data_IF_984929595067
#
_entry.id   IF_984929595067
#
_cell.length_a   1.000
_cell.length_b   1.000
_cell.length_c   1.000
_cell.angle_alpha   90.00
_cell.angle_beta   90.00
_cell.angle_gamma   90.00
#
_symmetry.space_group_name_H-M   'P 1'
#
loop_
_entity.id
_entity.type
_entity.pdbx_description
1 polymer ?
#
# COMPACT_ATOMS: atom_id res chain seq x y z
N UNK A 1 31.43 -4.14 -6.54
CA UNK A 1 32.14 -3.47 -5.49
C UNK A 1 31.11 -2.99 -4.25
N UNK A 2 29.82 -2.68 -5.55
CA UNK A 2 29.01 -2.07 -4.11
C UNK A 2 27.76 -2.69 -3.61
N UNK A 3 27.85 -4.37 -3.56
CA UNK A 3 27.13 -5.19 -3.03
C UNK A 3 27.58 -6.19 -1.73
N UNK A 4 29.04 -6.24 -1.22
CA UNK A 4 29.08 -6.12 0.03
C UNK A 4 28.64 -5.52 1.18
N UNK A 5 28.78 -4.06 0.35
CA UNK A 5 28.07 -2.69 0.76
C UNK A 5 27.25 -2.72 1.67
N UNK A 6 26.02 -2.93 1.20
CA UNK A 6 24.55 -3.42 0.98
C UNK A 6 24.08 -4.10 1.70
N UNK A 7 24.80 -5.28 1.81
CA UNK A 7 24.60 -6.61 2.74
C UNK A 7 25.23 -6.35 4.25
N UNK A 8 26.39 -5.30 4.49
CA UNK A 8 26.57 -5.10 4.98
C UNK A 8 25.90 -4.31 6.13
N UNK A 9 25.37 -3.03 5.42
CA UNK A 9 23.71 -2.40 6.06
C UNK A 9 22.92 -2.84 6.48
N UNK A 10 21.77 -3.74 5.24
CA UNK A 10 20.78 -4.75 6.07
C UNK A 10 21.27 -5.15 7.34
N UNK A 11 22.90 -6.33 7.57
CA UNK A 11 23.34 -7.05 8.44
C UNK A 11 22.86 -6.11 9.59
N UNK A 12 23.65 -4.91 9.70
CA UNK A 12 23.69 -3.76 10.64
C UNK A 12 22.14 -3.40 10.73
N UNK A 13 21.01 -3.14 10.06
CA UNK A 13 19.85 -3.23 10.37
C UNK A 13 18.99 -3.95 11.34
N UNK A 14 19.41 -5.27 10.77
CA UNK A 14 18.95 -6.70 11.65
C UNK A 14 19.44 -6.48 12.94
N UNK A 15 20.85 -6.69 13.52
CA UNK A 15 21.32 -6.58 14.26
C UNK A 15 20.89 -5.23 15.09
N UNK A 16 20.46 -4.18 14.89
CA UNK A 16 19.94 -3.22 15.96
C UNK A 16 18.17 -3.54 16.28
N UNK A 17 17.81 -4.25 15.49
CA UNK A 17 16.61 -4.73 15.49
C UNK A 17 16.59 -5.88 16.87
N UNK A 18 17.65 -6.79 16.83
CA UNK A 18 17.59 -7.73 17.80
C UNK A 18 18.39 -6.78 19.29
N UNK A 19 18.70 -5.68 19.40
CA UNK A 19 19.14 -4.85 20.38
C UNK A 19 17.61 -4.04 20.78
N UNK A 20 16.86 -4.43 20.53
CA UNK A 20 15.69 -4.22 20.59
C UNK A 20 15.19 -2.32 20.49
N UNK A 21 16.17 -1.79 19.51
CA UNK A 21 15.56 -0.93 18.45
C UNK A 21 14.43 -0.98 17.55
N UNK A 22 13.99 -0.13 16.98
CA UNK A 22 13.27 0.13 15.76
C UNK A 22 13.65 1.13 14.74
N UNK A 23 14.80 0.12 14.27
CA UNK A 23 15.17 1.00 12.72
C UNK A 23 14.41 1.20 11.53
N UNK A 24 14.53 2.28 10.85
CA UNK A 24 13.88 2.55 9.80
C UNK A 24 14.67 2.67 8.37
N UNK A 25 14.50 1.55 7.70
CA UNK A 25 15.60 2.11 6.17
C UNK A 25 14.69 2.34 5.22
N UNK A 26 15.15 3.42 4.70
CA UNK A 26 14.83 4.05 3.75
C UNK A 26 15.79 4.09 2.41
N UNK A 27 15.17 3.31 1.03
CA UNK A 27 15.63 3.62 -0.44
C UNK A 27 14.27 3.59 -1.35
N UNK A 28 14.76 3.41 -2.34
CA UNK A 28 14.15 3.55 -3.72
C UNK A 28 13.09 2.06 -3.68
N UNK A 29 11.69 1.52 -3.72
CA UNK A 29 11.23 0.80 -3.70
C UNK A 29 11.99 -0.32 -4.39
N UNK A 30 12.47 -0.24 -5.50
CA UNK A 30 13.08 -0.76 -6.81
C UNK A 30 14.15 -1.94 -5.94
N UNK A 31 14.88 -0.95 -4.90
CA UNK A 31 16.31 -1.59 -4.38
C UNK A 31 15.44 -1.98 -3.16
N UNK A 32 14.87 -1.27 -2.45
CA UNK A 32 13.85 -2.29 -0.85
C UNK A 32 13.71 -3.74 -1.40
N UNK A 33 12.50 -3.32 -2.51
CA UNK A 33 11.68 -4.56 -2.62
C UNK A 33 12.12 -5.94 -3.49
N UNK A 34 12.65 -4.78 -4.67
CA UNK A 34 13.17 -5.88 -5.73
C UNK A 34 14.56 -6.51 -5.26
N UNK A 35 15.71 -5.90 -5.88
CA UNK A 35 17.25 -6.30 -5.06
C UNK A 35 17.74 -6.45 -3.89
N UNK A 36 16.88 -6.07 -2.92
CA UNK A 36 16.95 -6.70 -1.83
C UNK A 36 15.77 -7.90 -1.04
N UNK A 37 15.24 -8.38 -1.75
CA UNK A 37 14.12 -9.08 -1.42
C UNK A 37 14.09 -10.34 -1.05
N UNK A 38 15.67 -10.79 -1.21
CA UNK A 38 15.83 -12.07 -0.20
C UNK A 38 16.16 -11.43 0.88
N UNK A 39 17.09 -10.47 1.36
CA UNK A 39 17.55 -10.13 2.19
C UNK A 39 16.24 -9.67 3.39
N UNK A 40 15.49 -8.98 3.16
CA UNK A 40 14.04 -8.32 3.52
C UNK A 40 13.30 -9.87 3.99
N UNK A 41 13.23 -10.90 3.26
CA UNK A 41 12.35 -12.20 3.64
C UNK A 41 13.43 -12.97 4.83
N UNK A 42 14.75 -13.16 4.16
CA UNK A 42 15.32 -14.18 5.33
C UNK A 42 15.98 -13.58 6.61
N UNK A 43 15.85 -12.40 6.23
CA UNK A 43 16.45 -11.43 7.38
C UNK A 43 16.14 -10.39 8.11
N UNK A 44 14.58 -10.06 7.63
CA UNK A 44 13.81 -9.19 8.58
C UNK A 44 12.39 -10.29 8.52
N UNK A 45 11.90 -10.57 7.18
CA UNK A 45 10.47 -11.46 7.60
C UNK A 45 10.24 -12.88 8.74
N UNK A 46 11.13 -13.64 8.01
CA UNK A 46 11.23 -14.56 8.44
C UNK A 46 11.70 -14.72 10.39
N UNK A 47 12.66 -14.05 10.74
CA UNK A 47 12.98 -13.82 12.14
C UNK A 47 11.60 -13.22 12.71
N UNK A 48 11.24 -12.21 11.81
CA UNK A 48 9.71 -11.31 12.33
C UNK A 48 10.22 -10.39 13.25
N UNK A 49 11.35 -9.74 12.80
CA UNK A 49 11.59 -8.62 13.39
C UNK A 49 11.24 -7.11 13.53
N UNK A 50 11.84 -6.20 14.47
CA UNK A 50 10.70 -5.30 14.37
C UNK A 50 11.64 -4.22 13.54
N UNK A 51 11.34 -3.97 12.18
CA UNK A 51 12.55 -3.33 11.36
C UNK A 51 11.00 -3.03 10.63
N UNK A 52 11.45 -1.58 10.25
CA UNK A 52 10.64 -0.31 8.94
C UNK A 52 11.40 -0.03 7.95
N UNK A 53 10.96 -0.29 6.68
CA UNK A 53 11.42 -0.31 5.75
C UNK A 53 10.40 0.81 4.70
N UNK A 54 11.00 2.06 4.93
CA UNK A 54 10.43 3.40 3.86
C UNK A 54 11.35 3.18 2.72
N UNK A 55 10.35 2.66 1.36
CA UNK A 55 10.68 2.57 0.28
C UNK A 55 10.01 3.79 -0.13
N UNK A 56 10.66 4.26 -0.99
CA UNK A 56 10.33 5.30 -1.56
C UNK A 56 10.18 5.26 -3.28
N UNK A 57 9.53 6.58 -4.35
CA UNK A 57 9.81 6.48 -6.13
C UNK A 57 8.99 4.86 -6.67
N UNK A 58 8.16 4.25 -5.31
CA UNK A 58 7.18 3.06 -6.22
C UNK A 58 6.37 3.89 -7.71
N UNK A 59 6.08 2.78 -8.48
CA UNK A 59 5.27 2.61 -8.99
C UNK A 59 5.70 3.30 -10.60
N UNK A 60 5.04 3.71 -11.31
CA UNK A 60 5.85 4.23 -12.64
C UNK A 60 5.64 5.68 -12.67
N UNK A 61 5.16 6.34 -11.70
CA UNK A 61 5.46 7.93 -11.98
C UNK A 61 6.80 8.49 -11.19
N UNK A 62 7.81 7.66 -11.43
CA UNK A 62 9.20 8.00 -11.13
C UNK A 62 9.83 8.73 -11.88
N UNK A 63 9.72 9.19 -12.97
CA UNK A 63 9.78 10.42 -13.83
C UNK A 63 11.48 10.01 -14.70
N UNK A 64 12.14 11.13 -14.49
CA UNK A 64 13.32 10.73 -14.99
C UNK A 64 14.80 9.97 -14.85
N UNK A 65 14.70 8.64 -13.68
CA UNK A 65 15.05 8.15 -13.33
C UNK A 65 14.96 6.71 -14.30
N UNK A 66 13.39 6.45 -15.09
CA UNK A 66 13.27 6.17 -15.76
C UNK A 66 13.04 4.50 -15.46
N UNK A 67 12.50 3.38 -16.46
CA UNK A 67 12.16 2.40 -16.53
C UNK A 67 12.93 1.15 -15.60
N UNK A 68 14.25 1.93 -15.19
CA UNK A 68 15.14 0.96 -14.03
C UNK A 68 15.20 1.02 -12.73
N UNK A 69 14.00 1.99 -12.66
CA UNK A 69 14.09 2.86 -11.10
C UNK A 69 12.03 2.80 -10.86
N UNK A 70 11.57 2.66 -11.58
CA UNK A 70 10.23 2.13 -11.87
C UNK A 70 10.20 0.65 -10.97
N UNK A 71 8.96 0.74 -10.16
CA UNK A 71 9.29 -0.35 -8.85
C UNK A 71 7.11 -0.98 -9.03
N UNK A 72 6.56 -1.66 -9.55
CA UNK A 72 5.22 -1.97 -10.53
C UNK A 72 5.18 -3.51 -9.63
N UNK A 73 6.08 -3.96 -9.32
CA UNK A 73 5.84 -5.00 -8.31
C UNK A 73 5.98 -5.20 -6.86
N UNK A 74 6.53 -3.98 -6.12
CA UNK A 74 6.52 -3.81 -4.82
C UNK A 74 5.88 -4.48 -3.53
N UNK A 75 4.14 -4.56 -3.75
CA UNK A 75 2.99 -4.59 -3.45
C UNK A 75 3.17 -5.77 -3.44
N UNK A 76 3.33 -6.67 -4.80
CA UNK A 76 2.99 -8.05 -4.89
C UNK A 76 4.46 -9.16 -3.94
N UNK A 77 5.15 -8.38 -4.22
CA UNK A 77 6.48 -9.15 -3.50
C UNK A 77 6.31 -9.12 -1.98
N UNK A 78 6.34 -7.99 -1.28
CA UNK A 78 5.84 -7.58 -0.11
C UNK A 78 4.82 -8.37 0.73
N UNK A 79 3.93 -8.64 0.10
CA UNK A 79 2.11 -9.30 0.25
C UNK A 79 2.82 -10.86 0.44
N UNK A 80 4.08 -11.25 -0.72
CA UNK A 80 3.79 -12.53 -0.18
C UNK A 80 4.91 -12.87 1.21
N UNK A 81 5.58 -12.11 1.82
CA UNK A 81 6.12 -12.62 3.29
C UNK A 81 5.33 -12.67 4.35
N UNK A 82 5.44 -14.10 4.98
CA UNK A 82 4.70 -14.28 6.20
C UNK A 82 4.71 -13.17 7.30
N UNK A 83 3.78 -12.39 7.92
CA UNK A 83 4.08 -11.50 9.00
C UNK A 83 4.11 -9.83 8.32
N UNK A 84 4.63 -9.61 7.14
CA UNK A 84 4.90 -8.42 6.59
C UNK A 84 3.52 -7.43 6.59
N UNK A 85 3.90 -6.76 7.29
CA UNK A 85 2.50 -5.47 6.74
C UNK A 85 2.78 -4.69 5.69
N UNK A 86 1.91 -4.16 5.08
CA UNK A 86 2.02 -3.39 4.06
C UNK A 86 1.05 -2.41 3.36
N UNK A 87 1.64 -0.82 3.52
CA UNK A 87 1.02 0.34 3.44
C UNK A 87 1.36 1.16 2.56
N UNK A 88 0.26 1.54 1.72
CA UNK A 88 0.38 3.17 0.98
C UNK A 88 -0.25 3.65 1.20
N UNK A 89 0.17 5.00 1.74
CA UNK A 89 -0.79 6.20 2.44
C UNK A 89 -0.61 7.07 1.08
N UNK A 90 -2.09 7.98 1.03
CA UNK A 90 -2.60 8.03 -0.18
C UNK A 90 -1.99 9.89 -0.04
N UNK A 91 -1.86 10.70 1.28
CA UNK A 91 -0.87 11.87 1.53
C UNK A 91 -0.12 12.01 2.57
N UNK A 92 0.28 13.39 3.23
CA UNK A 92 0.86 13.69 4.00
C UNK A 92 0.89 13.36 5.26
N UNK A 93 -0.43 13.39 5.01
CA UNK A 93 -1.39 13.56 6.93
C UNK A 93 -1.61 12.12 7.18
N UNK A 94 -1.48 11.28 6.26
CA UNK A 94 -1.77 9.50 6.33
C UNK A 94 -0.34 9.27 6.50
N UNK A 95 0.61 9.55 5.75
CA UNK A 95 1.85 9.28 6.04
C UNK A 95 2.78 9.25 7.04
N UNK A 96 2.54 10.51 7.38
CA UNK A 96 2.73 10.59 8.89
C UNK A 96 2.18 9.77 10.39
N UNK A 97 0.75 9.91 10.46
CA UNK A 97 -0.05 8.54 10.62
C UNK A 97 0.29 7.23 10.19
N UNK A 98 0.95 6.48 9.81
CA UNK A 98 1.36 5.63 9.01
C UNK A 98 2.77 5.21 9.96
N UNK A 99 3.57 6.36 9.34
CA UNK A 99 5.07 6.15 9.68
C UNK A 99 4.99 6.08 11.62
N UNK A 100 3.89 6.56 12.28
CA UNK A 100 3.62 6.72 13.97
C UNK A 100 3.17 5.31 14.00
N UNK A 101 2.14 4.74 13.49
CA UNK A 101 1.25 2.96 13.73
C UNK A 101 2.56 2.01 13.55
N UNK A 102 3.48 2.48 12.21
CA UNK A 102 4.59 1.62 12.37
C UNK A 102 5.40 1.31 13.05
N UNK A 103 5.58 2.84 13.84
CA UNK A 103 6.58 2.53 14.62
C UNK A 103 5.95 2.17 15.84
N UNK A 104 5.00 2.15 16.49
CA UNK A 104 4.29 1.58 17.80
C UNK A 104 3.92 -0.02 17.33
N UNK A 105 3.98 -0.57 16.26
CA UNK A 105 3.59 -1.78 15.87
C UNK A 105 4.79 -2.64 15.76
N UNK A 106 4.86 -4.00 16.63
CA UNK A 106 5.89 -4.63 17.08
C UNK A 106 5.82 -5.94 15.84
N UNK A 107 6.80 -5.80 14.75
CA UNK A 107 7.06 -6.69 13.64
C UNK A 107 7.51 -5.79 12.09
N UNK A 108 7.63 -6.68 11.37
CA UNK A 108 8.36 -5.69 10.21
C UNK A 108 7.23 -5.51 9.45
N UNK A 109 7.06 -3.83 9.03
CA UNK A 109 6.52 -3.30 8.20
C UNK A 109 7.00 -2.53 6.59
N UNK A 110 6.45 -2.34 5.45
CA UNK A 110 6.47 -1.82 4.29
C UNK A 110 5.91 -0.55 4.53
N UNK A 111 7.00 0.44 4.21
CA UNK A 111 5.74 1.63 4.01
C UNK A 111 5.95 2.01 2.52
N UNK A 112 5.07 2.22 1.60
CA UNK A 112 5.44 2.36 0.21
C UNK A 112 5.04 4.20 0.21
N UNK A 113 5.74 4.63 -0.31
CA UNK A 113 5.44 6.02 -1.12
C UNK A 113 6.05 6.68 -2.69
N UNK A 114 5.39 7.05 -3.03
CA UNK A 114 5.28 8.02 -4.35
C UNK A 114 6.60 9.29 -4.41
N UNK A 115 6.61 9.44 -5.50
CA UNK A 115 7.67 10.43 -5.71
C UNK A 115 6.82 11.75 -6.13
N UNK A 116 5.97 11.25 -6.70
CA UNK A 116 4.79 12.56 -6.94
C UNK A 116 4.60 13.48 -5.55
N UNK A 117 3.94 14.71 -5.38
CA UNK A 117 3.22 15.44 -4.51
C UNK A 117 2.10 15.21 -4.97
N UNK A 118 1.38 15.02 -3.98
CA UNK A 118 0.01 14.71 -4.26
C UNK A 118 -0.77 15.34 -3.49
N UNK A 119 -2.35 15.47 -3.97
CA UNK A 119 -3.14 16.65 -3.00
C UNK A 119 -3.77 16.38 -1.65
N UNK A 120 -3.80 16.94 -0.28
CA UNK A 120 -3.78 16.45 1.09
C UNK A 120 -5.55 16.41 0.83
N UNK A 121 -5.75 15.08 1.44
CA UNK A 121 -7.25 14.68 1.41
C UNK A 121 -7.75 14.12 2.35
N UNK A 122 -7.03 13.97 3.54
CA UNK A 122 -6.97 13.52 4.86
C UNK A 122 -7.09 14.93 5.88
N UNK A 123 -6.78 15.92 5.39
CA UNK A 123 -7.04 17.01 6.47
C UNK A 123 -8.48 17.35 7.18
N UNK A 124 -8.49 16.37 7.82
CA UNK A 124 -9.59 16.67 8.97
C UNK A 124 -9.53 16.13 9.96
N UNK A 125 -10.10 16.85 11.42
CA UNK A 125 -9.70 16.82 12.57
C UNK A 125 -10.41 15.27 13.29
N UNK A 126 -11.11 14.77 12.22
CA UNK A 126 -11.64 13.08 12.73
C UNK A 126 -10.41 12.21 12.24
N UNK A 127 -9.55 12.76 11.23
CA UNK A 127 -9.02 11.58 10.30
C UNK A 127 -8.40 10.75 11.69
N UNK A 128 -8.29 9.29 11.57
CA UNK A 128 -8.05 8.51 12.37
C UNK A 128 -7.84 7.27 11.09
N UNK A 129 -6.28 7.10 11.44
CA UNK A 129 -5.44 5.26 11.11
C UNK A 129 -5.21 4.71 11.64
N UNK A 130 -5.85 3.43 11.39
CA UNK A 130 -5.75 2.21 11.94
C UNK A 130 -4.86 0.89 10.85
N UNK A 131 -3.40 0.45 11.62
CA UNK A 131 -3.39 -0.91 10.15
C UNK A 131 -4.80 -1.87 9.82
N UNK A 132 -4.94 -2.09 8.77
CA UNK A 132 -6.05 -2.72 8.89
C UNK A 132 -7.38 -2.73 8.34
N UNK A 133 -7.72 -1.16 8.46
CA UNK A 133 -8.99 -0.48 8.03
C UNK A 133 -8.96 0.20 7.12
N UNK A 134 -9.60 0.35 6.01
CA UNK A 134 -10.39 1.06 5.47
C UNK A 134 -10.39 1.93 5.76
N UNK A 135 -10.83 3.58 5.27
CA UNK A 135 -11.69 4.47 5.31
C UNK A 135 -12.20 5.08 3.56
N UNK A 136 -13.70 4.84 4.00
CA UNK A 136 -14.69 5.59 3.32
C UNK A 136 -14.37 6.95 2.76
N UNK A 137 -13.98 7.64 1.80
CA UNK A 137 -13.82 8.79 1.56
C UNK A 137 -15.04 9.52 0.70
N UNK A 138 -16.00 9.32 0.44
CA UNK A 138 -16.82 8.91 -0.82
C UNK A 138 -18.29 8.03 -1.00
N UNK A 139 -19.51 8.20 -0.08
CA UNK A 139 -20.93 7.59 -0.31
C UNK A 139 -21.03 7.35 -1.86
N UNK A 140 -21.18 5.96 -2.29
CA UNK A 140 -22.04 6.11 -3.41
C UNK A 140 -22.85 4.67 -3.64
N UNK A 141 -23.93 4.22 -4.61
CA UNK A 141 -24.82 3.11 -4.64
C UNK A 141 -24.60 2.30 -5.83
N UNK A 142 -23.51 2.53 -7.05
CA UNK A 142 -23.68 2.18 -8.41
C UNK A 142 -22.24 1.25 -8.84
N UNK A 143 -21.27 1.46 -7.56
CA UNK A 143 -20.04 1.26 -8.23
C UNK A 143 -19.25 1.67 -6.97
N UNK A 144 -18.24 0.77 -6.33
CA UNK A 144 -17.50 0.98 -5.28
C UNK A 144 -15.67 1.31 -6.16
N UNK A 145 -14.94 2.05 -5.67
CA UNK A 145 -13.91 2.44 -6.26
C UNK A 145 -12.88 2.11 -5.25
N UNK A 146 -11.87 1.28 -5.39
CA UNK A 146 -11.12 0.50 -3.81
C UNK A 146 -9.46 1.30 -4.40
N UNK A 147 -9.25 2.09 -4.42
CA UNK A 147 -7.65 3.04 -4.29
C UNK A 147 -6.93 2.51 -3.28
N UNK A 148 -5.72 2.94 -3.47
CA UNK A 148 -4.48 3.06 -2.90
C UNK A 148 -3.04 4.20 -3.22
N UNK A 149 -2.70 4.41 -2.23
CA UNK A 149 -1.66 5.72 -2.42
C UNK A 149 -1.76 7.13 -3.30
N UNK A 150 -1.66 7.55 -4.45
CA UNK A 150 -1.87 8.45 -4.93
C UNK A 150 -3.21 8.48 -5.93
N UNK A 151 -3.42 7.00 -6.14
CA UNK A 151 -4.86 6.85 -6.98
C UNK A 151 -6.11 7.42 -6.02
N UNK A 152 -6.01 7.25 -4.87
CA UNK A 152 -7.12 7.81 -4.18
C UNK A 152 -7.60 8.92 -4.31
N UNK A 153 -6.52 10.02 -5.07
CA UNK A 153 -7.16 11.42 -5.17
C UNK A 153 -7.93 11.23 -6.56
N UNK A 154 -7.05 10.46 -7.53
CA UNK A 154 -7.42 10.61 -8.67
C UNK A 154 -8.67 9.86 -8.95
N UNK A 155 -9.16 8.75 -8.01
CA UNK A 155 -10.34 8.25 -7.68
C UNK A 155 -11.48 8.45 -7.15
N UNK A 156 -10.99 9.90 -6.69
CA UNK A 156 -11.99 11.15 -6.02
C UNK A 156 -13.09 12.03 -7.07
N UNK A 157 -11.65 11.93 -8.09
CA UNK A 157 -11.56 13.21 -9.41
C UNK A 157 -11.90 11.93 -10.04
N UNK A 158 -11.90 10.86 -10.43
CA UNK A 158 -13.11 10.12 -11.42
C UNK A 158 -14.54 9.93 -10.72
N UNK A 159 -14.69 9.85 -9.48
CA UNK A 159 -16.30 9.96 -8.80
C UNK A 159 -16.80 11.02 -8.98
N UNK A 160 -16.32 12.50 -9.02
CA UNK A 160 -16.83 13.61 -9.27
C UNK A 160 -17.44 13.84 -10.81
N UNK A 161 -16.59 13.15 -11.66
CA UNK A 161 -17.07 13.16 -12.90
C UNK A 161 -18.13 11.99 -13.65
N UNK A 162 -17.74 11.05 -12.69
CA UNK A 162 -19.16 10.27 -13.10
C UNK A 162 -20.42 10.38 -12.03
N UNK A 163 -20.41 11.23 -11.17
CA UNK A 163 -21.59 12.12 -10.94
C UNK A 163 -22.13 13.24 -11.84
N UNK A 164 -21.19 13.91 -12.86
CA UNK A 164 -21.43 14.34 -13.71
C UNK A 164 -22.82 13.82 -14.88
N UNK A 165 -22.45 12.59 -14.66
CA UNK A 165 -22.99 11.48 -15.83
C UNK A 165 -24.28 10.50 -14.78
N UNK A 166 -24.62 11.03 -13.79
CA UNK A 166 -25.61 10.39 -12.99
C UNK A 166 -25.00 8.69 -12.35
N UNK A 167 -24.17 8.51 -11.89
CA UNK A 167 -23.21 7.85 -11.29
C UNK A 167 -23.07 7.90 -10.51
N UNK A 168 -23.25 7.13 -9.51
CA UNK A 168 -23.14 7.48 -7.70
C UNK A 168 -21.65 6.41 -7.58
N UNK A 169 -21.07 7.05 -7.47
CA UNK A 169 -19.47 5.84 -7.14
C UNK A 169 -19.01 6.16 -5.61
N UNK A 170 -18.85 4.79 -4.97
CA UNK A 170 -18.41 4.71 -3.44
C UNK A 170 -16.77 4.74 -3.74
N UNK A 171 -15.77 5.83 -2.22
CA UNK A 171 -14.53 5.77 -2.93
C UNK A 171 -14.02 5.06 -1.50
N UNK A 172 -13.54 4.45 -1.39
CA UNK A 172 -12.58 3.80 -0.52
C UNK A 172 -11.25 3.82 -0.54
N UNK A 173 -10.41 4.31 0.41
CA UNK A 173 -9.18 4.55 0.77
C UNK A 173 -8.51 3.01 1.36
N UNK A 174 -8.09 2.14 0.76
CA UNK A 174 -7.30 1.29 1.32
C UNK A 174 -5.54 1.24 1.22
N UNK A 175 -5.57 2.50 2.51
CA UNK A 175 -4.06 2.77 2.34
C UNK A 175 -3.31 1.07 3.41
N UNK A 176 -3.92 -0.20 3.70
CA UNK A 176 -3.45 -0.51 4.17
C UNK A 176 -3.71 -2.19 2.86
N UNK A 177 -2.74 -2.45 2.58
CA UNK A 177 -3.24 -3.67 1.89
C UNK A 177 -2.76 -4.88 2.03
N UNK A 178 -2.25 -4.89 3.41
CA UNK A 178 -1.93 -6.45 4.12
C UNK A 178 -1.41 -5.89 5.20
N UNK A 179 -2.11 -6.38 7.11
CA UNK A 179 -3.46 -7.29 6.23
C UNK A 179 -4.44 -6.45 5.15
N UNK A 180 -5.12 -7.12 4.94
CA UNK A 180 -6.67 -6.18 4.21
C UNK A 180 -8.12 -5.84 5.16
N UNK A 181 -8.73 -5.03 4.48
CA UNK A 181 -9.44 -4.78 5.54
C UNK A 181 -11.02 -5.83 4.32
N UNK A 182 -11.02 -6.70 5.01
CA UNK A 182 -11.95 -7.83 4.39
C UNK A 182 -13.12 -7.83 4.43
N UNK A 183 -13.62 -6.74 5.81
CA UNK A 183 -14.97 -5.99 6.15
C UNK A 183 -15.36 -5.24 4.89
N UNK A 184 -14.54 -4.31 5.18
CA UNK A 184 -14.74 -3.04 4.09
C UNK A 184 -15.21 -3.57 2.33
N UNK A 185 -14.08 -4.65 2.19
CA UNK A 185 -14.66 -5.46 0.52
C UNK A 185 -15.67 -5.93 0.75
N UNK A 186 -15.87 -6.75 1.51
CA UNK A 186 -17.44 -7.42 1.41
C UNK A 186 -18.45 -6.65 1.56
N UNK A 187 -18.16 -5.57 2.40
CA UNK A 187 -19.72 -4.62 1.98
C UNK A 187 -19.88 -3.71 1.17
N UNK A 188 -18.95 -3.70 0.42
CA UNK A 188 -18.66 -3.07 -0.76
C UNK A 188 -19.08 -3.89 -2.21
N UNK A 189 -19.03 -5.20 -1.71
CA UNK A 189 -19.37 -6.47 -2.67
C UNK A 189 -21.02 -6.30 -2.78
N UNK A 190 -21.48 -6.34 -1.48
CA UNK A 190 -22.77 -6.55 -0.66
C UNK A 190 -24.00 -5.06 -1.25
N UNK A 191 -23.03 -4.35 -1.10
CA UNK A 191 -23.79 -2.87 -1.55
C UNK A 191 -23.77 -2.48 -2.73
N UNK A 192 -22.81 -2.71 -4.20
CA UNK A 192 -22.68 -2.14 -5.26
C UNK A 192 -23.05 -2.94 -6.21
N UNK A 193 -22.18 -4.70 -5.49
CA UNK A 193 -21.92 -5.26 -6.94
C UNK A 193 -20.92 -5.72 -7.56
N UNK A 194 -19.98 -4.37 -8.07
CA UNK A 194 -19.40 -3.87 -8.97
C UNK A 194 -17.98 -3.14 -8.17
N UNK A 195 -16.56 -3.27 -8.24
CA UNK A 195 -15.65 -2.78 -7.52
C UNK A 195 -14.75 -2.24 -8.43
N UNK A 196 -14.08 -1.27 -8.50
CA UNK A 196 -13.46 -1.01 -9.77
C UNK A 196 -11.94 -1.02 -8.53
N UNK A 197 -10.87 -1.28 -8.68
CA UNK A 197 -9.48 -1.72 -7.72
C UNK A 197 -8.80 -0.19 -8.80
N UNK A 198 -8.21 0.46 -8.02
CA UNK A 198 -6.96 1.61 -8.81
C UNK A 198 -5.78 1.22 -7.41
N UNK A 199 -4.88 1.14 -8.53
CA UNK A 199 -3.61 1.18 -7.89
C UNK A 199 -2.14 1.74 -8.66
N UNK A 200 -0.70 2.37 -8.75
CA UNK A 200 0.16 2.60 -9.03
C UNK A 200 0.84 1.43 -9.12
N UNK A 201 0.37 -0.19 -9.53
CA UNK A 201 1.25 -1.38 -9.49
C UNK A 201 0.38 -1.89 -10.39
N UNK A 202 1.67 -3.17 -11.03
CA UNK A 202 0.83 -4.13 -11.57
C UNK A 202 -0.71 -4.39 -11.05
N UNK A 203 -1.18 -4.89 -12.04
CA UNK A 203 -2.62 -5.31 -11.78
C UNK A 203 -2.70 -7.11 -10.97
N UNK A 204 -1.35 -7.07 -11.10
CA UNK A 204 -0.98 -8.63 -10.82
C UNK A 204 -0.49 -9.35 -9.39
N UNK A 205 -0.76 -9.48 -8.27
CA UNK A 205 -0.39 -9.64 -7.35
C UNK A 205 -0.27 -8.38 -5.96
N UNK A 206 -0.72 -7.15 -6.73
CA UNK A 206 -1.09 -5.89 -5.52
C UNK A 206 -2.66 -6.04 -5.17
N UNK A 207 -2.89 -4.41 -4.98
CA UNK A 207 -4.65 -4.08 -4.85
C UNK A 207 -5.37 -5.19 -5.00
N UNK A 208 -5.77 -5.17 -6.35
CA UNK A 208 -6.48 -5.16 -7.04
C UNK A 208 -6.72 -7.59 -7.09
N UNK A 209 -5.51 -7.70 -6.86
CA UNK A 209 -5.53 -9.01 -6.25
C UNK A 209 -5.67 -9.30 -5.22
N UNK A 210 -5.74 -8.80 -4.02
CA UNK A 210 -6.37 -8.87 -3.06
C UNK A 210 -7.56 -9.01 -2.27
N UNK A 211 -8.03 -7.73 -3.38
CA UNK A 211 -9.70 -7.55 -3.32
C UNK A 211 -10.22 -8.90 -3.75
N UNK A 212 -9.46 -9.20 -4.82
CA UNK A 212 -10.43 -10.62 -5.75
C UNK A 212 -10.36 -11.95 -4.64
N UNK A 213 -9.20 -12.06 -4.57
CA UNK A 213 -9.27 -13.10 -3.40
C UNK A 213 -10.02 -13.07 -2.37
N UNK A 214 -10.14 -11.86 -1.77
CA UNK A 214 -11.73 -11.37 -0.59
C UNK A 214 -13.07 -11.92 -1.51
N UNK A 215 -13.39 -11.33 -2.21
CA UNK A 215 -14.40 -11.41 -3.27
C UNK A 215 -14.69 -13.05 -3.43
N UNK A 216 -13.81 -13.59 -3.99
CA UNK A 216 -14.01 -15.45 -5.00
C UNK A 216 -14.39 -16.03 -3.41
N UNK A 217 -13.89 -15.15 -2.20
CA UNK A 217 -14.13 -16.71 -0.86
C UNK A 217 -14.96 -16.30 -0.04
N UNK A 218 -15.56 -14.99 -0.12
CA UNK A 218 -16.84 -14.12 0.72
C UNK A 218 -17.71 -13.66 -0.09
N UNK A 219 -17.32 -12.99 -0.68
CA UNK A 219 -18.43 -12.28 -1.47
C UNK A 219 -18.85 -11.91 -2.84
N UNK A 220 -18.57 -12.68 -3.53
CA UNK A 220 -18.63 -12.91 -5.36
C UNK A 220 -19.43 -11.70 -5.87
N UNK A 221 -18.64 -10.96 -6.61
CA UNK A 221 -18.96 -9.51 -7.41
C UNK A 221 -17.98 -9.58 -8.33
N UNK A 222 -18.43 -8.62 -9.35
CA UNK A 222 -17.80 -8.27 -10.59
C UNK A 222 -16.87 -7.37 -9.99
N UNK A 223 -15.46 -7.88 -10.53
CA UNK A 223 -14.04 -7.23 -10.20
C UNK A 223 -13.15 -6.21 -11.54
N UNK A 224 -13.16 -5.37 -11.69
CA UNK A 224 -12.04 -4.30 -12.89
C UNK A 224 -10.74 -4.15 -12.09
N UNK A 225 -9.79 -4.29 -12.59
CA UNK A 225 -8.31 -3.92 -11.92
C UNK A 225 -7.86 -2.53 -13.00
N UNK A 226 -7.53 -1.59 -12.48
CA UNK A 226 -6.91 -0.70 -13.10
C UNK A 226 -5.78 -0.71 -12.51
N UNK A 227 -4.45 -0.40 -12.66
CA UNK A 227 -3.02 -0.07 -12.65
C UNK A 227 -2.16 -0.63 -13.56
#
# INVERSE_FOLDING_TARGET
LHEPYRRQRQMCIRDRSTCGKVPFASTFAMFAAGRAFEQVRNSVGYPKLNVKIGATHAGISVGEDGATHQCNEDIALMRTIPGMIVINPSDDVEAKAAVKAAYEHVGPVYLRFGRLAVPVINDNAEYKFEIGKAITLREGTDVTIIATGLEVSESLAAAEKLAADGISAEVINMHTIKPLDEAAVVAAAAKTGKIVTVEEHSVIGGLGSAVCDVVAEKAPAKVMKIG
#
